data_IF_116271876228
#
_entry.id   IF_116271876228
#
_cell.length_a   1.000
_cell.length_b   1.000
_cell.length_c   1.000
_cell.angle_alpha   90.00
_cell.angle_beta   90.00
_cell.angle_gamma   90.00
#
_symmetry.space_group_name_H-M   'P 1'
#
loop_
_entity.id
_entity.type
_entity.pdbx_description
1 polymer ?
#
# COMPACT_ATOMS: atom_id res chain seq x y z
N UNK A 1 16.72 -25.78 10.08
CA UNK A 1 17.66 -24.82 9.80
C UNK A 1 18.74 -25.16 10.26
N UNK A 2 20.29 -24.71 10.45
CA UNK A 2 21.14 -24.50 11.24
C UNK A 2 21.88 -23.13 11.22
N UNK A 3 22.92 -23.24 12.10
CA UNK A 3 23.83 -21.90 12.81
C UNK A 3 24.43 -21.22 11.28
N UNK A 4 24.67 -19.91 11.41
CA UNK A 4 25.47 -19.18 10.21
C UNK A 4 24.65 -19.26 9.02
N UNK A 5 23.69 -18.33 8.87
CA UNK A 5 23.00 -18.87 8.05
C UNK A 5 22.67 -16.69 7.65
N UNK A 6 23.47 -16.56 6.52
CA UNK A 6 23.63 -15.12 6.38
C UNK A 6 22.32 -14.45 5.56
N UNK A 7 22.09 -13.56 6.27
CA UNK A 7 20.25 -13.13 5.43
C UNK A 7 20.71 -11.47 5.97
N UNK A 8 19.56 -11.31 5.15
CA UNK A 8 18.75 -9.75 5.16
C UNK A 8 17.87 -8.87 6.14
N UNK A 9 17.70 -8.34 6.69
CA UNK A 9 16.26 -7.84 7.44
C UNK A 9 16.31 -6.38 6.49
N UNK A 10 14.77 -5.92 5.77
CA UNK A 10 14.74 -4.60 5.23
C UNK A 10 13.94 -3.88 6.53
N UNK A 11 14.13 -2.86 6.79
CA UNK A 11 13.18 -1.83 7.34
C UNK A 11 11.60 -1.70 6.82
N UNK A 12 11.09 -1.45 5.67
CA UNK A 12 10.42 -1.40 4.51
C UNK A 12 10.43 -1.22 3.44
N UNK A 13 9.42 -1.19 2.49
CA UNK A 13 9.30 -0.42 1.46
C UNK A 13 9.90 1.16 1.78
N UNK A 14 11.00 1.69 0.51
CA UNK A 14 10.85 3.06 0.50
C UNK A 14 11.98 3.47 1.22
N UNK A 15 12.43 2.94 2.52
CA UNK A 15 13.24 3.15 3.55
C UNK A 15 14.72 2.75 3.75
N UNK A 16 15.06 2.77 2.20
CA UNK A 16 16.60 2.06 2.13
C UNK A 16 17.38 1.65 3.65
N UNK A 17 16.72 1.19 4.48
CA UNK A 17 17.55 0.30 5.46
C UNK A 17 17.42 -0.88 5.88
N UNK A 18 18.48 -1.52 5.44
CA UNK A 18 18.67 -2.88 5.47
C UNK A 18 19.87 -3.31 6.49
N UNK A 19 19.85 -4.06 7.11
CA UNK A 19 20.80 -4.93 8.18
C UNK A 19 20.70 -6.19 7.33
N UNK A 20 21.91 -6.81 7.23
CA UNK A 20 22.81 -8.04 7.34
C UNK A 20 23.15 -8.52 8.57
N UNK A 21 22.32 -10.00 8.56
CA UNK A 21 22.86 -10.80 10.11
C UNK A 21 23.48 -11.93 9.44
N UNK A 22 24.44 -12.83 10.69
CA UNK A 22 24.82 -14.00 10.80
C UNK A 22 24.01 -14.74 11.36
N UNK A 23 23.37 -15.73 11.64
CA UNK A 23 22.92 -16.50 12.62
C UNK A 23 23.90 -17.14 13.50
N UNK A 24 23.67 -16.88 15.06
CA UNK A 24 24.63 -18.14 15.77
C UNK A 24 23.67 -19.46 16.22
N UNK A 25 22.36 -19.12 15.99
CA UNK A 25 21.41 -20.58 16.24
C UNK A 25 20.58 -20.71 15.07
N UNK A 26 19.84 -21.41 14.86
CA UNK A 26 18.63 -22.14 14.70
C UNK A 26 18.26 -21.32 14.87
N UNK A 27 17.04 -20.39 13.34
CA UNK A 27 16.05 -19.55 14.36
C UNK A 27 14.67 -19.61 13.11
N UNK A 28 14.36 -20.98 13.14
CA UNK A 28 13.31 -21.36 12.16
C UNK A 28 11.87 -20.15 12.53
N UNK A 29 12.07 -19.10 13.14
CA UNK A 29 10.95 -17.96 13.30
C UNK A 29 11.23 -16.59 12.24
N UNK A 30 12.15 -16.95 12.01
CA UNK A 30 12.84 -15.72 10.69
C UNK A 30 12.19 -16.24 9.23
N UNK A 31 12.10 -17.55 8.82
CA UNK A 31 11.82 -18.62 7.68
C UNK A 31 10.59 -18.00 6.74
N UNK A 32 11.26 -17.72 5.64
CA UNK A 32 10.11 -17.21 4.49
C UNK A 32 10.27 -15.60 4.93
N UNK A 33 11.11 -14.95 5.54
CA UNK A 33 10.78 -13.23 6.46
C UNK A 33 11.52 -12.89 6.02
N UNK A 34 12.94 -13.44 5.25
CA UNK A 34 13.72 -12.45 5.18
C UNK A 34 14.75 -13.23 3.96
N UNK A 35 15.49 -12.71 3.25
CA UNK A 35 16.60 -12.92 1.60
C UNK A 35 17.50 -13.56 2.91
N UNK A 36 17.64 -14.75 2.38
CA UNK A 36 18.80 -15.76 2.26
C UNK A 36 20.06 -15.08 1.46
N UNK A 37 21.02 -15.20 1.47
CA UNK A 37 22.08 -14.76 0.60
C UNK A 37 23.15 -15.92 1.11
N UNK A 38 23.82 -16.78 2.03
CA UNK A 38 24.40 -17.61 1.95
C UNK A 38 24.38 -18.13 3.56
N UNK A 39 25.50 -18.86 3.37
CA UNK A 39 25.99 -19.79 5.08
C UNK A 39 27.29 -19.62 5.33
N UNK A 40 27.52 -19.34 6.50
CA UNK A 40 28.84 -19.57 7.02
C UNK A 40 29.37 -21.52 6.89
N UNK A 41 30.96 -21.13 5.96
CA UNK A 41 30.79 -22.75 5.20
C UNK A 41 32.02 -22.87 6.54
N UNK A 42 32.95 -22.33 7.24
CA UNK A 42 34.01 -22.43 8.34
C UNK A 42 33.96 -20.65 9.16
N UNK A 43 34.35 -21.38 10.32
CA UNK A 43 34.33 -20.72 11.39
C UNK A 43 32.86 -20.09 12.54
N UNK A 44 32.64 -20.56 12.08
CA UNK A 44 31.41 -20.63 13.16
C UNK A 44 31.65 -19.98 14.40
N UNK A 45 32.80 -20.69 15.16
CA UNK A 45 33.18 -20.71 16.48
C UNK A 45 33.21 -19.16 16.96
N UNK A 46 34.08 -18.42 15.64
CA UNK A 46 34.14 -17.31 15.75
C UNK A 46 33.33 -16.34 15.41
N UNK A 47 31.94 -16.52 14.37
CA UNK A 47 31.01 -15.63 14.94
C UNK A 47 30.06 -16.00 16.26
N UNK A 48 30.17 -16.91 16.93
CA UNK A 48 29.29 -16.89 17.86
C UNK A 48 30.41 -16.36 19.04
N UNK A 49 31.55 -15.72 18.78
CA UNK A 49 32.36 -15.20 19.56
C UNK A 49 31.85 -13.86 19.73
N UNK A 50 31.32 -13.24 18.60
CA UNK A 50 30.91 -11.82 18.45
C UNK A 50 30.03 -11.36 19.21
N UNK A 51 30.21 -10.33 19.79
CA UNK A 51 29.17 -9.44 21.26
C UNK A 51 28.52 -8.09 20.62
N UNK A 52 27.57 -8.01 21.06
CA UNK A 52 26.88 -6.72 21.21
C UNK A 52 28.11 -5.65 21.80
N UNK A 53 28.11 -4.58 20.79
CA UNK A 53 28.75 -3.68 20.99
C UNK A 53 30.26 -4.47 19.81
N UNK A 54 30.80 -5.08 19.87
CA UNK A 54 32.14 -5.45 18.96
C UNK A 54 31.66 -4.37 17.41
N UNK A 55 32.82 -3.64 17.08
CA UNK A 55 33.01 -3.07 15.75
C UNK A 55 33.57 -3.77 14.55
N UNK A 56 32.84 -3.49 13.55
CA UNK A 56 33.84 -4.19 12.37
C UNK A 56 34.32 -3.04 11.92
N UNK A 57 35.67 -3.83 12.00
CA UNK A 57 36.81 -2.72 11.48
C UNK A 57 37.11 -2.82 9.58
N UNK A 58 36.78 -4.10 9.23
CA UNK A 58 37.27 -4.14 7.57
C UNK A 58 36.29 -5.59 6.97
N UNK A 59 35.73 -5.08 5.84
CA UNK A 59 35.09 -6.35 5.05
C UNK A 59 35.96 -6.42 4.14
N UNK A 60 36.09 -8.08 3.77
CA UNK A 60 36.62 -8.25 2.59
C UNK A 60 35.90 -9.24 1.69
N UNK A 61 35.69 -8.69 0.31
CA UNK A 61 35.08 -9.74 -0.01
C UNK A 61 36.04 -10.57 -1.55
N UNK A 62 36.11 -11.86 -0.81
CA UNK A 62 36.97 -12.93 -2.13
C UNK A 62 35.82 -13.01 -2.97
N UNK A 63 35.93 -12.82 -4.34
CA UNK A 63 35.47 -12.88 -5.15
C UNK A 63 35.88 -14.34 -6.15
N UNK A 64 35.14 -15.47 -6.11
CA UNK A 64 35.59 -16.93 -6.53
C UNK A 64 34.76 -16.90 -7.63
N UNK A 65 35.89 -17.69 -9.09
CA UNK A 65 34.92 -17.49 -10.25
C UNK A 65 34.86 -16.21 -10.93
N UNK A 66 34.94 -16.32 -12.71
CA UNK A 66 35.54 -15.62 -13.82
C UNK A 66 33.92 -14.29 -13.47
N UNK A 67 33.06 -15.21 -13.27
CA UNK A 67 31.89 -14.24 -13.43
C UNK A 67 31.70 -13.22 -11.87
N UNK A 68 32.09 -13.91 -10.86
CA UNK A 68 32.43 -13.02 -9.53
C UNK A 68 33.33 -12.12 -10.02
N UNK A 69 34.40 -12.18 -10.16
CA UNK A 69 35.76 -11.72 -10.58
C UNK A 69 35.61 -10.42 -11.79
N UNK A 70 34.60 -10.91 -12.73
CA UNK A 70 34.74 -9.67 -13.45
C UNK A 70 32.86 -9.10 -13.38
N UNK A 71 32.30 -9.66 -12.01
CA UNK A 71 31.47 -8.24 -11.58
C UNK A 71 31.93 -7.10 -10.68
N UNK A 72 31.60 -5.88 -11.78
CA UNK A 72 32.30 -4.74 -11.45
C UNK A 72 30.92 -3.73 -11.25
N UNK A 73 30.69 -3.53 -9.74
CA UNK A 73 29.37 -2.41 -9.72
C UNK A 73 30.10 -1.35 -9.66
N UNK A 74 29.38 -0.43 -10.05
CA UNK A 74 29.87 1.23 -10.46
C UNK A 74 28.62 2.17 -10.26
N UNK A 75 29.25 3.67 -9.96
CA UNK A 75 27.14 4.15 -9.82
C UNK A 75 26.79 4.01 -10.98
N UNK A 76 27.01 4.07 -12.42
CA UNK A 76 26.19 3.72 -13.38
C UNK A 76 25.51 3.06 -13.65
N UNK A 77 26.21 1.71 -13.28
CA UNK A 77 25.33 0.00 -13.26
C UNK A 77 24.37 -0.11 -12.38
N UNK A 78 24.63 0.38 -11.63
CA UNK A 78 23.97 0.97 -10.40
C UNK A 78 22.18 1.53 -10.60
N UNK A 79 22.40 3.14 -11.05
CA UNK A 79 21.94 3.79 -11.90
C UNK A 79 20.77 2.95 -13.10
N UNK A 80 21.84 2.01 -13.70
CA UNK A 80 20.90 1.73 -14.65
C UNK A 80 19.88 0.49 -14.15
N UNK A 81 20.39 0.07 -13.36
CA UNK A 81 19.54 -1.35 -12.25
C UNK A 81 18.41 -0.29 -11.79
N UNK A 82 18.42 0.65 -11.05
CA UNK A 82 17.12 1.28 -10.59
C UNK A 82 16.25 2.10 -11.56
N UNK A 83 16.88 2.62 -12.63
CA UNK A 83 15.61 2.61 -14.22
C UNK A 83 15.37 1.42 -14.71
N UNK A 84 15.87 0.39 -15.10
CA UNK A 84 15.05 -0.88 -15.01
C UNK A 84 14.02 -0.87 -13.62
N UNK A 85 14.48 -0.90 -12.52
CA UNK A 85 13.61 -1.22 -11.91
C UNK A 85 11.99 -0.46 -12.28
N UNK A 86 12.38 0.88 -12.17
CA UNK A 86 11.80 2.01 -12.05
C UNK A 86 10.37 1.52 -13.38
N UNK A 87 10.66 1.48 -14.34
CA UNK A 87 10.33 1.22 -15.98
C UNK A 87 9.13 -0.15 -15.39
N UNK A 88 9.73 -1.34 -14.80
CA UNK A 88 9.23 -2.04 -14.49
C UNK A 88 8.03 -2.34 -13.54
N UNK A 89 8.26 -1.34 -12.68
CA UNK A 89 7.11 -0.88 -11.63
C UNK A 89 6.25 -0.36 -12.21
N UNK A 90 6.32 1.19 -13.26
CA UNK A 90 5.64 1.76 -13.95
C UNK A 90 4.59 0.82 -14.60
N UNK A 91 5.52 -0.16 -15.51
CA UNK A 91 4.74 -1.51 -16.19
C UNK A 91 3.60 -2.13 -15.48
N UNK A 92 3.84 -2.32 -14.38
CA UNK A 92 2.97 -3.13 -13.22
C UNK A 92 1.94 -2.40 -12.71
N UNK A 93 2.34 -1.38 -12.67
CA UNK A 93 0.87 -0.34 -12.13
C UNK A 93 0.06 0.20 -13.37
N UNK A 94 0.72 0.15 -14.99
CA UNK A 94 -0.04 0.22 -15.55
C UNK A 94 -1.14 -0.97 -15.59
N UNK A 95 -0.51 -2.03 -16.06
CA UNK A 95 -1.45 -3.10 -15.90
C UNK A 95 -2.28 -3.15 -14.86
N UNK A 96 -1.47 -3.02 -13.75
CA UNK A 96 -3.05 -3.12 -12.64
C UNK A 96 -4.13 -1.90 -12.67
N UNK A 97 -3.54 -0.95 -13.62
CA UNK A 97 -4.88 -0.28 -13.55
C UNK A 97 -5.56 -0.57 -14.75
N UNK A 98 -5.17 -0.86 -15.71
CA UNK A 98 -5.92 -1.95 -16.68
C UNK A 98 -7.21 -2.63 -16.18
N UNK A 99 -6.42 -3.89 -15.65
CA UNK A 99 -7.45 -4.90 -15.04
C UNK A 99 -7.92 -3.95 -14.24
N UNK A 100 -7.86 -3.52 -13.16
CA UNK A 100 -8.65 -2.45 -12.21
C UNK A 100 -9.40 -2.55 -12.98
N UNK A 101 -9.38 -1.36 -14.07
CA UNK A 101 -10.69 -0.53 -14.77
C UNK A 101 -11.55 -1.29 -16.08
N UNK A 102 -11.02 -2.80 -16.54
CA UNK A 102 -11.63 -3.82 -16.77
C UNK A 102 -12.63 -4.43 -15.63
N UNK A 103 -12.50 -4.93 -14.52
CA UNK A 103 -13.32 -5.27 -13.57
C UNK A 103 -14.08 -4.40 -12.59
N UNK A 104 -13.76 -2.56 -12.69
CA UNK A 104 -14.93 -2.03 -12.58
C UNK A 104 -15.73 -2.11 -13.56
N UNK A 105 -15.38 -2.06 -15.06
CA UNK A 105 -16.56 -2.08 -15.95
C UNK A 105 -17.25 -3.09 -15.65
N UNK A 106 -16.69 -4.23 -15.48
CA UNK A 106 -17.35 -5.77 -15.36
C UNK A 106 -18.42 -5.55 -14.39
N UNK A 107 -17.90 -5.01 -12.61
CA UNK A 107 -18.71 -5.42 -11.71
C UNK A 107 -19.75 -3.95 -12.12
N UNK A 108 -19.66 -2.80 -12.61
CA UNK A 108 -20.36 -1.65 -12.78
C UNK A 108 -20.44 -0.89 -14.06
N UNK A 109 -21.34 -1.52 -15.14
CA UNK A 109 -21.21 -0.97 -16.40
C UNK A 109 -21.26 0.12 -17.13
N UNK A 110 -22.41 0.89 -16.11
CA UNK A 110 -22.31 2.18 -15.90
C UNK A 110 -21.67 3.19 -15.12
N UNK A 111 -20.52 3.16 -14.38
CA UNK A 111 -19.76 4.18 -13.82
C UNK A 111 -18.94 4.15 -15.26
N UNK A 112 -18.75 5.86 -14.37
CA UNK A 112 -17.93 6.88 -14.63
C UNK A 112 -16.81 7.33 -14.45
N UNK A 113 -15.47 7.49 -15.24
CA UNK A 113 -14.84 7.92 -14.65
C UNK A 113 -14.29 9.59 -14.62
N UNK A 114 -14.31 10.09 -13.09
CA UNK A 114 -14.26 11.61 -13.28
C UNK A 114 -12.43 12.17 -13.25
N UNK A 115 -12.59 13.52 -13.50
CA UNK A 115 -10.96 13.80 -13.61
C UNK A 115 -10.05 13.65 -12.76
N UNK A 116 -11.05 13.73 -11.72
CA UNK A 116 -10.00 13.22 -10.21
C UNK A 116 -9.27 11.93 -10.52
N UNK A 117 -9.42 11.18 -11.27
CA UNK A 117 -9.45 9.36 -11.38
C UNK A 117 -10.62 8.36 -10.26
N UNK A 118 -11.25 8.83 -9.88
CA UNK A 118 -11.97 8.39 -9.10
C UNK A 118 -13.29 7.49 -10.34
N UNK A 119 -13.80 6.14 -10.02
CA UNK A 119 -14.81 5.76 -10.73
C UNK A 119 -15.97 5.57 -10.04
N UNK A 120 -17.40 6.21 -10.39
CA UNK A 120 -18.56 6.34 -9.62
C UNK A 120 -19.96 5.92 -10.94
N UNK A 121 -20.28 4.98 -9.80
CA UNK A 121 -21.80 4.12 -10.58
C UNK A 121 -22.81 5.03 -9.39
N UNK A 122 -23.59 5.37 -10.21
CA UNK A 122 -25.10 5.48 -9.32
C UNK A 122 -25.67 5.07 -9.12
N UNK A 123 -26.28 4.52 -8.08
CA UNK A 123 -27.75 3.53 -7.91
C UNK A 123 -28.79 4.84 -7.39
N UNK A 124 -29.02 5.84 -7.03
CA UNK A 124 -29.72 6.62 -6.36
C UNK A 124 -29.43 8.59 -6.40
N UNK A 125 -30.15 8.86 -7.41
CA UNK A 125 -29.69 10.59 -7.13
C UNK A 125 -30.96 11.30 -6.13
N UNK A 126 -29.94 11.86 -5.25
CA UNK A 126 -30.73 12.30 -4.35
C UNK A 126 -31.21 14.21 -4.55
N UNK A 127 -31.75 14.42 -4.00
CA UNK A 127 -32.81 15.68 -4.18
C UNK A 127 -32.73 16.71 -3.04
N UNK A 128 -31.67 16.76 -2.30
CA UNK A 128 -31.67 17.61 -1.41
C UNK A 128 -30.22 18.24 -1.58
N UNK A 129 -29.96 19.52 -0.63
CA UNK A 129 -28.83 20.03 -0.89
C UNK A 129 -27.37 19.23 -1.31
N UNK A 130 -26.16 19.77 -2.12
CA UNK A 130 -25.18 19.67 -2.71
C UNK A 130 -24.34 19.68 -1.60
N UNK A 131 -23.18 18.74 -1.24
CA UNK A 131 -22.01 18.99 -0.07
C UNK A 131 -21.09 19.68 -0.60
N UNK A 132 -20.90 20.92 0.19
CA UNK A 132 -20.13 22.13 -0.01
C UNK A 132 -18.94 21.80 0.79
N UNK A 133 -17.72 22.45 0.72
CA UNK A 133 -16.58 22.24 1.63
C UNK A 133 -17.18 22.86 3.20
N UNK A 134 -16.63 22.92 4.25
CA UNK A 134 -17.12 22.98 5.52
C UNK A 134 -18.76 22.60 6.30
N UNK A 135 -19.57 21.67 5.09
CA UNK A 135 -20.57 20.80 5.40
C UNK A 135 -20.23 19.92 6.31
N UNK A 136 -21.20 19.87 7.51
CA UNK A 136 -21.30 18.45 8.11
C UNK A 136 -22.41 17.70 7.55
N UNK A 137 -21.52 16.52 7.40
CA UNK A 137 -22.70 15.20 6.10
C UNK A 137 -22.67 13.39 7.09
N UNK A 138 -23.93 13.38 7.19
CA UNK A 138 -24.53 12.10 7.85
C UNK A 138 -24.51 11.35 6.42
N UNK A 139 -23.54 10.07 6.52
CA UNK A 139 -23.63 8.74 5.66
C UNK A 139 -23.69 7.49 6.24
N UNK A 140 -23.97 6.58 5.52
CA UNK A 140 -23.75 5.18 5.58
C UNK A 140 -22.58 4.96 4.74
N UNK A 141 -21.77 4.49 4.85
CA UNK A 141 -20.98 3.52 3.96
C UNK A 141 -20.90 1.67 4.32
N UNK A 142 -19.98 1.28 3.05
CA UNK A 142 -19.94 0.18 3.00
C UNK A 142 -18.52 0.04 2.44
N UNK A 143 -17.01 -0.22 2.77
CA UNK A 143 -16.03 -0.46 2.05
C UNK A 143 -15.34 -1.47 1.90
N UNK A 144 -14.89 -2.08 0.71
CA UNK A 144 -14.37 -3.07 0.00
C UNK A 144 -13.24 -2.63 -0.49
N UNK A 145 -11.93 -3.74 -0.76
CA UNK A 145 -10.90 -3.55 -1.65
C UNK A 145 -12.11 -4.10 -2.96
N UNK A 146 -11.08 -3.96 -4.08
CA UNK A 146 -11.95 -4.49 -5.57
C UNK A 146 -12.38 -5.55 -5.59
N UNK A 147 -11.26 -6.48 -5.10
CA UNK A 147 -11.91 -8.00 -5.55
C UNK A 147 -12.80 -8.79 -4.12
N UNK A 148 -13.48 -7.49 -3.59
CA UNK A 148 -14.71 -7.92 -2.72
C UNK A 148 -14.31 -7.83 -1.55
N UNK A 149 -13.27 -8.18 -1.33
CA UNK A 149 -13.00 -8.39 0.84
C UNK A 149 -13.30 -6.97 0.95
N UNK A 150 -13.79 -7.25 2.21
CA UNK A 150 -14.24 -6.38 3.51
C UNK A 150 -14.34 -5.79 3.95
N UNK A 151 -14.13 -4.26 4.17
CA UNK A 151 -12.83 -3.65 4.86
C UNK A 151 -13.72 -3.32 5.96
N UNK A 152 -14.80 -1.75 6.42
CA UNK A 152 -15.73 -1.54 7.13
C UNK A 152 -16.94 -0.94 6.28
N UNK A 153 -17.66 -1.22 7.22
CA UNK A 153 -19.61 -0.87 7.26
C UNK A 153 -19.73 -0.87 8.44
N UNK A 154 -20.64 0.76 7.95
CA UNK A 154 -21.27 1.11 9.22
C UNK A 154 -22.98 0.90 9.48
N UNK A 155 -23.47 0.26 8.02
CA UNK A 155 -24.72 -0.63 7.92
C UNK A 155 -24.75 -1.64 8.82
N UNK A 156 -23.74 -2.40 8.41
CA UNK A 156 -23.59 -3.57 9.54
C UNK A 156 -23.30 -3.03 11.06
N UNK A 157 -22.76 -2.07 11.27
CA UNK A 157 -22.74 -1.92 12.81
C UNK A 157 -24.10 -0.75 13.44
N UNK A 158 -25.16 -0.36 12.46
CA UNK A 158 -26.10 -0.06 12.77
C UNK A 158 -26.64 1.49 12.68
N UNK A 159 -25.52 2.23 12.77
CA UNK A 159 -25.38 4.09 13.42
C UNK A 159 -24.67 4.54 12.18
N UNK A 160 -25.06 5.79 11.45
CA UNK A 160 -24.37 6.60 10.01
C UNK A 160 -23.43 6.95 11.34
N UNK A 161 -22.69 7.68 9.81
CA UNK A 161 -21.41 8.23 10.79
C UNK A 161 -21.74 9.96 10.39
N UNK A 162 -21.21 10.50 10.90
CA UNK A 162 -20.87 12.09 10.54
C UNK A 162 -19.57 12.52 10.79
N UNK A 163 -19.66 13.48 9.01
CA UNK A 163 -18.37 13.71 8.99
C UNK A 163 -18.26 15.26 8.64
N UNK A 164 -17.00 16.15 10.00
CA UNK A 164 -17.05 17.56 9.28
C UNK A 164 -15.71 17.91 8.65
N UNK A 165 -15.86 18.68 7.68
CA UNK A 165 -15.01 18.51 6.72
C UNK A 165 -13.66 19.67 7.83
N UNK A 166 -12.40 19.11 7.46
CA UNK A 166 -11.22 20.05 8.17
C UNK A 166 -11.51 19.43 9.95
N UNK A 167 -12.03 18.83 10.85
CA UNK A 167 -11.89 18.25 11.81
C UNK A 167 -11.72 17.04 11.96
N UNK A 168 -12.43 16.27 11.09
CA UNK A 168 -11.36 14.48 10.98
C UNK A 168 -10.71 14.20 9.86
N UNK A 169 -9.66 13.78 10.05
CA UNK A 169 -8.93 12.81 8.66
C UNK A 169 -10.28 12.10 8.11
N UNK A 170 -9.90 12.17 6.94
CA UNK A 170 -10.77 11.34 5.76
C UNK A 170 -10.51 10.63 4.33
N UNK A 171 -10.44 9.76 3.72
CA UNK A 171 -9.45 9.64 2.50
C UNK A 171 -9.81 10.78 2.01
N UNK A 172 -8.84 11.18 1.08
CA UNK A 172 -9.01 12.38 -0.03
C UNK A 172 -9.76 11.86 -1.13
N UNK A 173 -9.49 10.32 -1.47
CA UNK A 173 -11.28 10.09 -2.73
C UNK A 173 -12.45 10.10 -1.69
N UNK A 174 -12.83 9.95 -0.44
CA UNK A 174 -14.03 10.31 -0.19
C UNK A 174 -14.31 12.14 0.02
N UNK A 175 -13.49 12.45 0.21
CA UNK A 175 -13.48 13.57 0.78
C UNK A 175 -13.85 14.38 -0.77
N UNK A 176 -13.21 13.75 -2.24
CA UNK A 176 -13.47 13.96 -3.81
C UNK A 176 -14.85 13.28 -3.97
N UNK A 177 -15.38 12.42 -3.55
CA UNK A 177 -15.90 12.05 -4.30
C UNK A 177 -17.52 12.27 -3.08
N UNK A 178 -17.68 13.10 -1.99
CA UNK A 178 -18.43 14.23 -1.90
C UNK A 178 -19.16 15.60 -2.44
N UNK A 179 -17.75 15.57 -3.09
CA UNK A 179 -17.70 16.71 -3.72
C UNK A 179 -18.82 17.37 -4.79
N UNK A 180 -19.10 15.83 -5.53
CA UNK A 180 -20.12 15.06 -6.34
C UNK A 180 -21.37 14.62 -6.34
N UNK A 181 -21.36 14.70 -4.50
CA UNK A 181 -23.06 14.01 -3.60
C UNK A 181 -23.84 15.16 -3.21
N UNK A 182 -24.99 14.90 -3.02
CA UNK A 182 -25.93 15.67 -2.28
C UNK A 182 -27.04 14.80 -1.48
N UNK A 183 -26.97 15.56 -0.53
CA UNK A 183 -28.32 14.70 0.30
C UNK A 183 -29.40 13.45 -0.30
N UNK A 184 -29.51 12.69 -0.25
CA UNK A 184 -30.05 12.04 -1.06
C UNK A 184 -29.77 10.92 -1.66
N UNK A 185 -28.29 10.95 -2.23
CA UNK A 185 -27.72 10.39 -3.55
C UNK A 185 -27.11 8.95 -2.40
N UNK A 186 -26.92 8.15 -3.27
CA UNK A 186 -26.34 6.27 -2.90
C UNK A 186 -25.41 6.51 -4.25
N UNK A 187 -24.50 6.34 -4.23
CA UNK A 187 -23.26 6.17 -5.22
C UNK A 187 -22.24 5.01 -4.18
N UNK A 188 -21.78 4.46 -5.44
CA UNK A 188 -20.73 3.58 -5.41
C UNK A 188 -19.78 3.93 -5.97
N UNK A 189 -18.21 4.58 -5.55
CA UNK A 189 -16.73 5.07 -5.90
C UNK A 189 -16.09 3.99 -5.42
N UNK A 190 -15.51 3.59 -6.96
CA UNK A 190 -13.95 2.96 -6.49
C UNK A 190 -12.93 4.13 -6.84
N UNK A 191 -12.12 4.40 -5.92
CA UNK A 191 -10.94 4.92 -5.78
C UNK A 191 -9.74 4.42 -6.01
N UNK A 192 -9.37 4.82 -6.45
CA UNK A 192 -7.23 4.61 -7.06
C UNK A 192 -6.48 4.77 -5.42
N UNK A 193 -5.44 3.47 -5.50
CA UNK A 193 -4.56 3.53 -4.17
C UNK A 193 -3.99 4.81 -3.80
N UNK A 194 -4.09 5.91 -4.50
CA UNK A 194 -2.86 7.20 -4.04
C UNK A 194 -4.02 7.87 -3.72
N UNK A 195 -5.50 7.96 -3.66
CA UNK A 195 -5.93 8.72 -3.29
C UNK A 195 -7.14 7.88 -2.01
N UNK A 196 -6.37 6.87 -1.50
CA UNK A 196 -7.00 6.42 -0.35
C UNK A 196 -5.50 5.99 0.34
N UNK A 197 -5.51 4.82 0.38
CA UNK A 197 -4.04 4.05 1.60
C UNK A 197 -2.90 4.24 1.36
N UNK A 198 -2.80 4.66 -0.21
CA UNK A 198 -1.09 4.52 -0.90
C UNK A 198 -0.32 3.27 -0.83
N UNK A 199 0.61 3.23 -0.99
CA UNK A 199 1.45 2.16 -0.48
C UNK A 199 2.01 2.12 0.85
N UNK A 200 1.45 1.40 2.09
CA UNK A 200 1.46 1.50 3.05
C UNK A 200 2.20 0.20 3.94
N UNK A 201 3.25 -0.36 3.86
CA UNK A 201 3.90 -1.58 4.06
C UNK A 201 3.56 -2.08 5.66
N UNK A 202 2.72 -1.18 6.77
CA UNK A 202 2.37 -1.62 7.27
C UNK A 202 0.91 -1.61 8.22
N UNK A 203 0.26 -1.84 6.87
CA UNK A 203 -0.92 -2.68 6.85
C UNK A 203 -1.45 -3.35 5.85
N UNK A 204 -0.93 -4.03 7.13
CA UNK A 204 -1.06 -5.82 7.02
C UNK A 204 -2.41 -6.31 5.76
N UNK A 205 -3.70 -5.37 6.20
CA UNK A 205 -4.89 -6.05 5.79
C UNK A 205 -5.32 -5.64 4.29
N UNK A 206 -4.68 -4.53 4.19
CA UNK A 206 -4.82 -3.77 2.33
C UNK A 206 -3.69 -3.72 1.43
N UNK A 207 -3.52 -4.51 0.66
CA UNK A 207 -2.61 -4.77 -0.58
C UNK A 207 -1.87 -3.59 -1.08
N UNK A 208 -0.45 -3.56 -0.82
CA UNK A 208 -0.25 -2.07 -1.29
C UNK A 208 -0.44 -2.02 -3.03
N UNK A 209 -0.69 -0.93 -3.47
CA UNK A 209 -1.50 -0.46 -4.49
C UNK A 209 -3.02 -0.87 -4.95
N UNK A 210 -4.01 -1.59 -3.93
CA UNK A 210 -5.44 -1.82 -3.93
C UNK A 210 -5.79 -0.67 -4.43
N UNK A 211 -7.29 -1.09 -5.22
CA UNK A 211 -8.15 0.08 -5.19
C UNK A 211 -9.33 -0.22 -4.10
N UNK A 212 -9.88 0.96 -3.80
CA UNK A 212 -10.51 0.45 -2.39
C UNK A 212 -12.11 1.13 -3.34
N UNK A 213 -13.12 0.40 -3.03
CA UNK A 213 -14.66 0.67 -3.44
C UNK A 213 -15.47 1.03 -1.69
N UNK A 214 -16.02 2.61 -2.01
CA UNK A 214 -17.15 2.70 -0.85
C UNK A 214 -18.54 2.32 -1.82
N UNK A 215 -19.64 2.11 -1.38
CA UNK A 215 -20.98 2.59 -1.52
C UNK A 215 -21.00 3.59 -0.06
N UNK A 216 -21.23 4.42 -0.87
CA UNK A 216 -22.11 5.64 0.07
C UNK A 216 -23.24 6.37 -0.19
N UNK A 217 -23.89 6.54 1.34
CA UNK A 217 -25.31 7.05 0.74
C UNK A 217 -25.33 8.23 1.71
N UNK A 218 -25.78 9.42 1.33
CA UNK A 218 -26.04 10.40 2.04
C UNK A 218 -27.32 10.37 2.95
N UNK A 219 -27.47 10.73 3.82
CA UNK A 219 -29.08 11.07 5.12
C UNK A 219 -28.99 12.24 5.40
N UNK A 220 -28.16 13.36 5.49
CA UNK A 220 -28.15 14.42 5.71
C UNK A 220 -26.86 15.63 5.13
N UNK A 221 -27.13 16.81 5.14
CA UNK A 221 -26.42 17.62 4.64
C UNK A 221 -26.76 19.11 5.62
N UNK A 222 -26.10 19.45 6.58
CA UNK A 222 -26.28 20.96 7.21
C UNK A 222 -25.32 21.30 6.39
N UNK A 223 -25.48 22.90 5.76
CA UNK A 223 -24.15 23.50 5.07
C UNK A 223 -23.69 23.97 6.42
N UNK A 224 -22.58 25.34 6.38
CA UNK A 224 -21.95 25.88 6.97
C UNK A 224 -23.02 27.13 7.51
N UNK A 225 -23.12 27.93 9.10
CA UNK A 225 -23.59 28.64 8.90
C UNK A 225 -22.30 29.80 8.61
N UNK A 226 -23.09 30.76 8.47
CA UNK A 226 -22.60 32.03 7.96
C UNK A 226 -22.14 32.73 9.14
#
# INVERSE_FOLDING_TARGET
DKPGVLSMANSGPATNGSQFFITHKDTPWLDGKHTVFGQVVTGQSVVDAIKQGDSILTIRIDRRGEKAKGFVVTQAFFDEQVQKAMVVEEQRRAEAALQAETSIKTQWPNAVKLASGLWVHTQTEGTGPQIVPQADVTFHFSGSILNGQKMDDSRTRGNPTTFKFGQNPILEGIRLAFLTMREGDRKTFVIPSKLAYAIDPTQIVIPGGAYIVYDLEILKVVPPQN
#
